data_IF_205058551992
#
_entry.id   IF_205058551992
#
_cell.length_a   1.000
_cell.length_b   1.000
_cell.length_c   1.000
_cell.angle_alpha   90.00
_cell.angle_beta   90.00
_cell.angle_gamma   90.00
#
_symmetry.space_group_name_H-M   'P 1'
#
loop_
_entity.id
_entity.type
_entity.pdbx_description
1 polymer ?
#
# COMPACT_ATOMS: atom_id res chain seq x y z
N UNK A 1 -23.89 -19.68 12.58
CA UNK A 1 -22.25 -18.80 13.95
C UNK A 1 -21.74 -18.08 12.76
N UNK A 2 -21.92 -16.98 13.09
CA UNK A 2 -21.34 -15.72 12.29
C UNK A 2 -19.13 -15.86 12.57
N UNK A 3 -18.82 -15.86 11.58
CA UNK A 3 -17.54 -16.41 11.20
C UNK A 3 -16.83 -14.72 11.82
N UNK A 4 -16.25 -15.47 13.18
CA UNK A 4 -15.32 -14.25 14.27
C UNK A 4 -13.97 -13.65 12.81
N UNK A 5 -14.17 -12.30 12.60
CA UNK A 5 -13.60 -11.55 11.97
C UNK A 5 -12.29 -11.44 12.64
N UNK A 6 -12.38 -11.13 13.58
CA UNK A 6 -10.62 -10.80 14.36
C UNK A 6 -10.43 -11.62 15.54
N UNK A 7 -8.77 -11.97 15.47
CA UNK A 7 -8.09 -13.00 16.22
C UNK A 7 -7.34 -12.25 16.92
N UNK A 8 -7.36 -11.92 18.59
CA UNK A 8 -6.23 -11.65 19.21
C UNK A 8 -5.26 -12.40 19.24
N UNK A 9 -4.04 -11.54 19.79
CA UNK A 9 -2.58 -12.10 20.14
C UNK A 9 -3.06 -12.50 21.08
N UNK A 10 -3.30 -14.04 21.61
CA UNK A 10 -3.49 -14.62 22.40
C UNK A 10 -3.39 -16.26 22.13
N UNK A 11 -2.67 -17.05 23.11
CA UNK A 11 -2.53 -18.46 22.99
C UNK A 11 -3.35 -19.32 22.48
N UNK A 12 -4.83 -19.32 23.05
CA UNK A 12 -6.24 -19.59 23.02
C UNK A 12 -6.84 -18.94 21.42
N UNK A 13 -6.55 -17.84 20.48
CA UNK A 13 -6.88 -17.36 19.72
C UNK A 13 -6.01 -18.40 18.10
N UNK A 14 -4.46 -18.48 18.78
CA UNK A 14 -3.94 -18.60 17.90
C UNK A 14 -4.03 -20.33 17.72
N UNK A 15 -4.15 -20.91 18.45
CA UNK A 15 -4.83 -22.23 18.28
C UNK A 15 -6.03 -22.72 17.79
N UNK A 16 -6.88 -21.88 18.14
CA UNK A 16 -8.16 -21.82 17.29
C UNK A 16 -8.45 -21.67 15.74
N UNK A 17 -7.65 -20.62 15.38
CA UNK A 17 -7.58 -20.06 14.32
C UNK A 17 -6.55 -20.91 12.89
N UNK A 18 -5.54 -21.26 13.98
CA UNK A 18 -4.63 -22.88 13.10
C UNK A 18 -5.17 -24.22 13.22
N UNK A 19 -6.37 -24.10 13.57
CA UNK A 19 -7.46 -25.68 13.82
C UNK A 19 -8.02 -25.35 12.74
N UNK A 20 -8.75 -24.32 12.56
CA UNK A 20 -9.70 -24.09 11.38
C UNK A 20 -9.45 -23.34 10.28
N UNK A 21 -7.88 -23.22 10.04
CA UNK A 21 -7.43 -22.77 9.02
C UNK A 21 -7.20 -23.56 7.83
N UNK A 22 -7.39 -23.27 6.76
CA UNK A 22 -6.92 -24.25 5.20
C UNK A 22 -5.77 -23.28 4.24
N UNK A 23 -5.70 -24.41 3.77
CA UNK A 23 -4.63 -24.02 2.26
C UNK A 23 -5.58 -23.28 1.48
N UNK A 24 -4.99 -22.13 0.79
CA UNK A 24 -5.92 -20.86 -0.08
C UNK A 24 -6.22 -19.76 1.45
N UNK A 25 -6.63 -20.09 2.53
CA UNK A 25 -7.04 -19.06 3.54
C UNK A 25 -6.31 -17.30 3.09
N UNK A 26 -6.67 -16.21 3.47
CA UNK A 26 -6.15 -15.50 3.55
C UNK A 26 -6.28 -14.62 5.03
N UNK A 27 -5.06 -14.17 5.51
CA UNK A 27 -5.19 -13.44 6.50
C UNK A 27 -4.80 -11.76 6.77
N UNK A 28 -4.92 -11.59 7.46
CA UNK A 28 -4.35 -9.83 7.70
C UNK A 28 -3.63 -9.39 8.77
N UNK A 29 -2.58 -8.53 8.64
CA UNK A 29 -2.12 -8.35 10.07
C UNK A 29 -2.15 -6.48 9.63
N UNK A 30 -2.73 -5.30 10.78
CA UNK A 30 -2.09 -4.23 10.62
C UNK A 30 -0.73 -4.20 11.23
N UNK A 31 0.11 -2.87 11.06
CA UNK A 31 1.18 -2.20 11.74
C UNK A 31 0.85 -0.85 11.49
N UNK A 32 1.52 -0.49 12.78
CA UNK A 32 1.60 0.88 12.82
C UNK A 32 3.13 1.72 12.08
N UNK A 33 2.70 2.43 11.57
CA UNK A 33 4.07 3.09 10.81
C UNK A 33 4.96 4.29 11.47
N UNK A 34 6.06 4.35 11.56
CA UNK A 34 6.59 5.26 12.79
C UNK A 34 6.88 6.70 11.16
N UNK A 35 5.84 7.53 11.66
CA UNK A 35 5.59 8.69 10.58
C UNK A 35 6.66 9.59 10.94
N UNK A 36 7.40 9.78 12.34
CA UNK A 36 8.15 10.13 12.58
C UNK A 36 9.74 10.31 11.75
N UNK A 37 10.03 8.74 10.96
CA UNK A 37 10.96 8.83 10.12
C UNK A 37 10.65 8.51 8.76
N UNK A 38 9.16 7.92 8.40
CA UNK A 38 8.70 7.95 6.76
C UNK A 38 7.62 9.07 7.26
N UNK A 39 7.56 10.42 7.22
CA UNK A 39 6.71 11.45 7.17
C UNK A 39 5.70 11.34 6.06
N UNK A 40 5.83 10.57 4.87
CA UNK A 40 4.97 10.43 3.92
C UNK A 40 4.11 8.89 3.51
N UNK A 41 4.24 8.35 4.55
CA UNK A 41 3.68 7.20 4.21
C UNK A 41 2.13 7.13 5.45
N UNK A 42 1.43 6.32 4.94
CA UNK A 42 0.16 6.21 5.60
C UNK A 42 0.58 5.65 7.25
N UNK A 43 0.14 6.11 8.11
CA UNK A 43 0.14 5.66 9.80
C UNK A 43 0.16 4.54 9.97
N UNK A 44 -1.05 3.69 9.39
CA UNK A 44 -1.44 2.32 9.37
C UNK A 44 -1.00 2.22 7.94
N UNK A 45 -0.95 0.12 7.46
CA UNK A 45 -0.73 -0.40 6.58
C UNK A 45 -0.85 -1.98 6.93
N UNK A 46 -1.89 -2.49 5.73
CA UNK A 46 -2.08 -3.87 6.10
C UNK A 46 -1.21 -4.68 5.35
N UNK A 47 -0.97 -6.09 6.00
CA UNK A 47 0.17 -7.06 5.19
C UNK A 47 -0.75 -8.17 4.95
N UNK A 48 -0.65 -9.08 3.99
CA UNK A 48 -1.40 -10.20 3.47
C UNK A 48 -0.87 -11.54 3.31
N UNK A 49 -0.99 -12.39 4.09
CA UNK A 49 -0.77 -13.99 4.61
C UNK A 49 -1.68 -14.91 4.13
N UNK A 50 -1.05 -15.48 2.87
CA UNK A 50 -1.75 -16.55 2.88
C UNK A 50 -1.51 -18.25 3.31
N UNK A 51 -2.10 -19.12 2.99
CA UNK A 51 -1.96 -20.47 3.51
C UNK A 51 -1.23 -20.95 2.63
N UNK A 52 -0.17 -21.56 2.42
CA UNK A 52 0.03 -21.89 1.24
C UNK A 52 -0.22 -23.44 1.27
N UNK A 53 0.46 -24.19 2.17
CA UNK A 53 0.56 -25.39 2.57
C UNK A 53 0.25 -26.38 4.16
N UNK A 54 -0.19 -27.28 4.34
CA UNK A 54 0.25 -27.94 5.19
C UNK A 54 1.26 -28.84 5.69
N UNK A 55 1.98 -28.29 6.70
CA UNK A 55 3.54 -29.08 7.43
C UNK A 55 3.27 -30.22 7.28
N UNK A 56 3.73 -31.32 6.64
CA UNK A 56 3.81 -32.37 6.02
C UNK A 56 3.93 -33.68 7.91
N UNK A 57 4.54 -33.03 8.73
CA UNK A 57 4.74 -34.06 10.04
C UNK A 57 3.71 -33.05 11.11
N UNK A 58 3.94 -31.81 11.61
CA UNK A 58 3.34 -30.80 11.92
C UNK A 58 1.63 -30.68 11.85
N UNK A 59 1.33 -31.37 10.78
CA UNK A 59 -0.01 -30.65 10.55
C UNK A 59 -0.48 -29.60 10.18
N UNK A 60 0.32 -28.14 11.01
CA UNK A 60 0.19 -26.65 11.11
C UNK A 60 0.17 -26.04 9.08
N UNK A 61 -0.65 -25.13 9.44
CA UNK A 61 -1.23 -23.86 8.29
C UNK A 61 0.12 -23.31 8.19
N UNK A 62 0.59 -23.64 7.18
CA UNK A 62 1.81 -22.99 6.78
C UNK A 62 1.36 -21.63 5.92
N UNK A 63 1.90 -20.07 6.06
CA UNK A 63 1.68 -18.72 5.11
C UNK A 63 2.86 -18.55 4.68
N UNK A 64 4.66 -19.28 4.88
CA UNK A 64 5.49 -19.08 3.88
C UNK A 64 6.46 -19.81 4.20
N UNK A 65 6.77 -20.70 4.00
CA UNK A 65 8.08 -21.37 4.44
C UNK A 65 8.26 -22.14 5.79
N UNK A 66 8.94 -20.75 6.88
CA UNK A 66 8.80 -20.80 8.30
C UNK A 66 7.54 -20.36 9.25
N UNK A 67 6.60 -19.56 8.55
CA UNK A 67 5.79 -18.98 9.81
C UNK A 67 4.76 -19.84 9.29
N UNK A 68 4.07 -20.54 10.71
CA UNK A 68 2.46 -21.04 11.00
C UNK A 68 1.56 -20.11 11.18
N UNK A 69 0.57 -20.39 11.13
CA UNK A 69 -1.00 -19.40 11.57
C UNK A 69 -0.85 -19.14 12.31
N UNK A 70 -0.73 -20.01 13.55
CA UNK A 70 -0.25 -19.63 15.19
C UNK A 70 0.90 -19.37 15.54
N UNK A 71 1.60 -19.41 14.54
CA UNK A 71 3.31 -17.68 14.63
C UNK A 71 2.77 -16.91 14.21
N UNK A 72 1.91 -16.64 13.67
CA UNK A 72 1.37 -15.21 12.69
C UNK A 72 0.48 -14.58 13.88
N UNK A 73 -0.59 -14.88 14.82
CA UNK A 73 -1.14 -14.35 15.79
C UNK A 73 -0.05 -14.27 16.81
N UNK A 74 0.83 -15.77 17.07
CA UNK A 74 1.23 -15.16 18.38
C UNK A 74 2.64 -13.86 18.33
N UNK A 75 3.17 -13.69 17.03
CA UNK A 75 3.69 -12.30 16.35
C UNK A 75 3.91 -11.37 16.27
N UNK A 76 2.64 -11.15 15.64
CA UNK A 76 1.97 -9.85 14.46
C UNK A 76 0.56 -9.50 15.43
N UNK A 77 -0.27 -10.78 15.61
CA UNK A 77 -2.14 -10.31 16.52
C UNK A 77 -1.67 -9.06 16.91
N UNK A 78 -3.15 -8.34 16.50
CA UNK A 78 -4.65 -9.06 15.86
C UNK A 78 -4.42 -9.45 14.47
N UNK A 79 -4.87 -10.52 14.34
CA UNK A 79 -5.46 -11.27 12.78
C UNK A 79 -6.83 -11.08 12.48
N UNK A 80 -6.83 -10.41 11.04
CA UNK A 80 -8.22 -10.13 10.80
C UNK A 80 -8.41 -11.21 9.70
N UNK A 81 -9.60 -11.95 9.35
CA UNK A 81 -9.66 -13.07 8.29
C UNK A 81 -10.51 -12.06 7.04
N UNK A 82 -10.37 -10.83 7.30
CA UNK A 82 -10.95 -9.82 6.18
C UNK A 82 -9.96 -8.41 6.15
N UNK A 83 -9.90 -8.13 4.43
CA UNK A 83 -9.71 -7.20 4.58
C UNK A 83 -9.62 -5.79 5.45
N UNK A 84 -8.51 -5.35 5.90
CA UNK A 84 -9.23 -4.03 7.10
C UNK A 84 -9.79 -2.86 5.43
N UNK A 85 -10.99 -2.46 5.86
CA UNK A 85 -11.64 -1.34 4.99
C UNK A 85 -10.68 -0.32 4.95
N UNK A 86 -10.38 0.08 3.90
CA UNK A 86 -10.25 1.71 3.90
C UNK A 86 -8.52 1.88 3.79
N UNK A 87 -8.09 0.64 4.27
CA UNK A 87 -6.49 0.81 4.22
C UNK A 87 -5.68 0.37 3.44
N UNK A 88 -4.57 1.33 3.25
CA UNK A 88 -3.62 0.92 2.36
C UNK A 88 -2.97 -0.87 2.68
N UNK A 89 -2.34 -1.60 1.93
CA UNK A 89 -1.88 -2.79 2.12
C UNK A 89 -0.17 -2.55 1.56
N UNK A 90 1.09 -2.94 2.59
CA UNK A 90 2.32 -2.57 1.99
C UNK A 90 2.72 -2.79 0.57
N UNK A 91 1.95 -4.38 0.20
CA UNK A 91 2.50 -4.15 -1.12
C UNK A 91 2.32 -3.60 -1.83
N UNK A 92 1.22 -2.23 -2.16
CA UNK A 92 0.29 -1.08 -2.97
C UNK A 92 1.27 0.25 -2.76
N UNK A 93 1.31 0.65 -3.79
CA UNK A 93 2.30 1.94 -4.30
C UNK A 93 2.09 2.88 -3.11
N UNK A 94 3.18 3.51 -2.26
CA UNK A 94 2.68 4.93 -1.39
C UNK A 94 2.12 5.84 -2.14
N UNK A 95 1.54 6.88 -1.23
CA UNK A 95 1.47 8.12 -1.39
C UNK A 95 2.39 8.89 -2.94
N UNK A 96 2.26 9.32 -3.67
CA UNK A 96 3.26 10.35 -4.71
C UNK A 96 2.91 11.78 -4.25
N UNK A 97 4.14 11.74 -3.77
CA UNK A 97 4.14 13.33 -3.04
C UNK A 97 5.28 14.12 -4.21
N UNK A 98 5.23 15.14 -5.02
CA UNK A 98 5.81 16.25 -5.40
C UNK A 98 7.19 16.38 -4.55
N UNK A 99 7.86 15.92 -4.81
CA UNK A 99 8.98 16.88 -4.11
C UNK A 99 9.35 18.02 -3.70
N UNK A 100 10.08 18.68 -2.26
CA UNK A 100 9.99 20.05 -2.39
C UNK A 100 10.98 20.86 -3.23
N UNK A 101 10.12 21.81 -3.98
CA UNK A 101 10.94 22.64 -5.01
C UNK A 101 11.82 23.44 -4.32
N UNK A 102 12.98 23.43 -5.46
CA UNK A 102 14.14 23.88 -4.85
C UNK A 102 13.71 25.61 -4.37
N UNK A 103 14.12 26.39 -3.17
CA UNK A 103 14.12 27.32 -2.71
C UNK A 103 14.13 27.99 -3.67
N UNK A 104 13.13 29.19 -4.28
CA UNK A 104 12.82 30.13 -5.54
C UNK A 104 12.50 29.84 -6.73
N UNK A 105 12.09 28.53 -6.66
CA UNK A 105 11.33 27.99 -7.44
C UNK A 105 9.43 28.09 -7.35
N UNK A 106 9.42 28.87 -6.16
CA UNK A 106 7.91 28.41 -5.94
C UNK A 106 7.08 29.01 -7.10
N UNK A 107 5.95 28.26 -7.59
CA UNK A 107 4.72 28.77 -8.34
C UNK A 107 4.18 30.58 -7.51
N UNK A 108 4.93 31.60 -8.24
CA UNK A 108 4.48 32.53 -7.27
C UNK A 108 5.79 33.54 -7.58
N UNK A 109 6.78 33.23 -8.27
CA UNK A 109 7.66 34.41 -8.78
C UNK A 109 6.53 35.15 -10.09
N UNK A 110 6.82 36.86 -9.76
CA UNK A 110 6.16 37.26 -10.79
C UNK A 110 7.27 37.00 -12.02
N UNK A 111 5.94 36.90 -12.95
CA UNK A 111 6.46 36.79 -14.40
C UNK A 111 7.18 37.84 -14.90
N UNK A 112 8.81 38.01 -15.80
CA UNK A 112 9.38 39.14 -16.49
C UNK A 112 8.31 39.50 -17.49
N UNK A 113 8.22 40.67 -18.01
CA UNK A 113 7.89 41.23 -19.15
C UNK A 113 7.42 40.22 -20.65
N UNK A 114 9.30 39.76 -20.55
CA UNK A 114 9.78 39.02 -21.57
C UNK A 114 9.04 37.31 -21.43
N UNK A 115 8.76 36.63 -20.49
CA UNK A 115 7.79 35.55 -19.90
C UNK A 115 6.79 35.47 -20.23
N UNK A 116 5.67 36.68 -19.41
CA UNK A 116 4.79 36.87 -20.43
C UNK A 116 4.21 37.17 -21.95
N UNK A 117 5.27 37.68 -22.70
CA UNK A 117 5.00 38.17 -23.97
C UNK A 117 5.49 36.63 -24.81
N UNK A 118 6.28 35.85 -24.33
CA UNK A 118 6.20 34.32 -24.73
C UNK A 118 4.68 34.13 -24.44
N UNK A 119 4.34 33.72 -23.17
CA UNK A 119 3.18 32.67 -23.17
C UNK A 119 1.90 33.52 -24.17
N UNK A 120 1.75 34.54 -24.23
CA UNK A 120 0.77 35.39 -24.96
C UNK A 120 1.33 34.89 -26.29
N UNK A 121 2.23 34.80 -26.61
CA UNK A 121 2.67 34.38 -28.55
C UNK A 121 2.59 33.16 -28.41
N UNK A 122 2.53 31.87 -27.37
CA UNK A 122 2.58 30.52 -27.11
C UNK A 122 0.50 30.58 -27.39
N UNK A 123 0.04 31.49 -26.12
CA UNK A 123 -1.81 31.31 -26.51
C UNK A 123 -2.13 31.66 -27.66
N UNK A 124 -1.31 32.72 -28.14
CA UNK A 124 -2.26 33.85 -29.73
C UNK A 124 -1.98 32.99 -30.93
N UNK A 125 -1.67 31.94 -30.49
CA UNK A 125 -1.86 30.32 -31.58
C UNK A 125 -0.46 30.52 -32.83
N UNK A 126 0.83 30.12 -32.45
CA UNK A 126 1.49 29.42 -34.14
C UNK A 126 0.44 28.42 -35.04
N UNK A 127 0.28 29.09 -35.98
CA UNK A 127 -0.53 28.05 -37.04
C UNK A 127 0.53 27.00 -37.36
N UNK A 128 -0.56 25.95 -37.28
CA UNK A 128 0.17 24.82 -36.96
C UNK A 128 0.65 24.49 -39.06
N UNK A 129 1.55 24.90 -39.21
CA UNK A 129 2.31 24.67 -40.35
C UNK A 129 1.54 22.74 -41.32
N UNK A 130 0.37 22.75 -41.25
CA UNK A 130 -0.09 21.63 -42.34
C UNK A 130 1.34 21.45 -43.28
N UNK A 131 2.35 20.84 -43.22
CA UNK A 131 3.08 20.54 -44.16
C UNK A 131 2.32 19.67 -45.21
N UNK A 132 2.01 20.59 -46.32
CA UNK A 132 1.43 19.65 -48.01
C UNK A 132 2.38 19.12 -47.96
N UNK A 133 2.17 17.59 -48.00
CA UNK A 133 2.89 16.36 -48.85
C UNK A 133 1.94 16.99 -50.20
N UNK A 134 2.27 17.40 -51.31
CA UNK A 134 2.04 17.39 -52.86
C UNK A 134 3.08 17.39 -53.53
N UNK A 135 3.74 16.82 -54.23
CA UNK A 135 2.53 16.13 -55.11
C UNK A 135 1.94 16.92 -55.74
#
# INVERSE_FOLDING_TARGET
MGKRTVWKRTERDAKELSRIAKVGDVFYTVADVATNLAPYEDAQLYSQHRVEYMHPLLGAPMICGSLSVEGLVLRFGPVYTEQPAGMRGVHQPGPQYAGPLPEGTGFGRDLSDAEIRSLEAQVAGKPRRLRSLLG
#
